data_IF_471412786913
#
_entry.id   IF_471412786913
#
_cell.length_a   1.000
_cell.length_b   1.000
_cell.length_c   1.000
_cell.angle_alpha   90.00
_cell.angle_beta   90.00
_cell.angle_gamma   90.00
#
_symmetry.space_group_name_H-M   'P 1'
#
loop_
_entity.id
_entity.type
_entity.pdbx_description
1 polymer ?
#
# COMPACT_ATOMS: atom_id res chain seq x y z
N UNK A 1 52.31 5.36 44.95
CA UNK A 1 51.16 6.12 44.92
C UNK A 1 50.41 6.29 43.89
N UNK A 2 51.34 5.72 42.67
CA UNK A 2 50.16 5.62 41.38
C UNK A 2 49.09 4.68 41.24
N UNK A 3 49.17 3.24 41.84
CA UNK A 3 48.50 2.52 42.11
C UNK A 3 47.00 2.30 42.91
N UNK A 4 47.16 3.58 44.08
CA UNK A 4 45.36 4.20 44.44
C UNK A 4 45.38 4.81 43.45
N UNK A 5 45.52 6.28 42.77
CA UNK A 5 45.18 6.88 41.91
C UNK A 5 44.48 5.78 40.43
N UNK A 6 45.11 5.05 40.06
CA UNK A 6 44.81 4.56 38.92
C UNK A 6 43.52 3.45 39.49
N UNK A 7 43.43 3.12 40.13
CA UNK A 7 42.35 2.42 41.00
C UNK A 7 40.97 3.51 41.24
N UNK A 8 41.05 4.49 41.70
CA UNK A 8 40.07 5.76 41.66
C UNK A 8 39.56 6.07 40.31
N UNK A 9 40.46 5.94 39.60
CA UNK A 9 40.40 6.05 38.08
C UNK A 9 39.55 4.65 37.57
N UNK A 10 40.11 3.64 37.61
CA UNK A 10 39.00 3.02 37.10
C UNK A 10 37.84 2.43 37.84
N UNK A 11 37.54 2.67 39.05
CA UNK A 11 36.25 2.73 39.80
C UNK A 11 35.40 3.79 39.19
N UNK A 12 35.78 5.28 38.74
CA UNK A 12 35.18 5.90 38.32
C UNK A 12 34.56 6.07 36.92
N UNK A 13 35.48 5.29 35.93
CA UNK A 13 35.15 4.78 34.42
C UNK A 13 34.16 3.76 34.48
N UNK A 14 34.38 2.97 35.68
CA UNK A 14 33.23 1.58 35.60
C UNK A 14 32.15 2.60 35.64
N UNK A 15 31.59 3.36 36.91
CA UNK A 15 30.55 3.85 37.36
C UNK A 15 29.79 4.28 35.91
N UNK A 16 30.63 5.27 35.41
CA UNK A 16 30.40 5.87 33.83
C UNK A 16 30.14 5.15 32.94
N UNK A 17 30.15 3.63 32.89
CA UNK A 17 29.85 2.91 31.83
C UNK A 17 29.03 2.23 32.19
N UNK A 18 28.72 1.86 33.43
CA UNK A 18 27.45 1.26 34.15
C UNK A 18 26.15 2.48 34.19
N UNK A 19 26.49 3.64 34.29
CA UNK A 19 25.33 4.77 34.33
C UNK A 19 25.07 4.70 32.22
N UNK A 20 25.81 4.66 32.09
CA UNK A 20 25.61 5.00 29.95
C UNK A 20 24.78 3.21 29.89
N UNK A 21 25.48 2.28 30.11
CA UNK A 21 24.83 1.20 30.03
C UNK A 21 23.18 0.98 30.11
N UNK A 22 23.16 1.85 31.31
CA UNK A 22 21.89 1.92 32.05
C UNK A 22 20.91 2.93 31.04
N UNK A 23 21.47 3.73 30.72
CA UNK A 23 20.76 5.20 30.00
C UNK A 23 20.50 4.24 28.73
N UNK A 24 21.83 2.79 27.90
CA UNK A 24 21.31 2.88 27.05
C UNK A 24 19.82 1.55 26.64
N UNK A 25 20.24 1.17 27.57
CA UNK A 25 19.05 0.12 27.86
C UNK A 25 17.59 0.84 28.19
N UNK A 26 17.61 2.00 28.85
CA UNK A 26 16.59 2.58 28.91
C UNK A 26 15.94 3.16 27.33
N UNK A 27 16.57 3.72 26.75
CA UNK A 27 16.91 4.29 25.22
C UNK A 27 16.07 3.11 24.15
N UNK A 28 16.64 1.79 24.60
CA UNK A 28 16.52 0.65 23.44
C UNK A 28 14.86 0.15 23.97
N UNK A 29 14.69 0.59 25.25
CA UNK A 29 12.78 -0.41 25.62
C UNK A 29 12.28 1.05 25.13
N UNK A 30 12.35 2.42 24.79
CA UNK A 30 11.51 3.45 24.49
C UNK A 30 11.68 2.80 23.05
N UNK A 31 12.86 2.80 22.45
CA UNK A 31 12.45 2.50 20.68
C UNK A 31 11.94 0.95 20.51
N UNK A 32 11.55 0.26 21.26
CA UNK A 32 10.96 -1.27 20.70
C UNK A 32 9.27 -0.89 21.11
N UNK A 33 9.04 0.13 22.16
CA UNK A 33 7.32 0.29 22.41
C UNK A 33 7.41 1.37 21.53
N UNK A 34 8.20 2.20 20.54
CA UNK A 34 7.90 2.82 19.57
C UNK A 34 7.68 2.23 18.20
N UNK A 35 8.41 1.24 17.44
CA UNK A 35 8.15 0.29 16.73
C UNK A 35 7.07 -0.61 16.89
N UNK A 36 6.75 -0.71 17.85
CA UNK A 36 5.49 -1.77 18.01
C UNK A 36 4.43 -0.97 17.75
N UNK A 37 4.32 0.46 17.90
CA UNK A 37 3.52 1.28 17.57
C UNK A 37 3.26 1.53 16.25
N UNK A 38 4.32 1.89 15.80
CA UNK A 38 4.61 2.39 14.37
C UNK A 38 3.78 1.20 13.54
N UNK A 39 4.28 -0.22 13.94
CA UNK A 39 3.90 -1.21 13.02
C UNK A 39 2.64 -1.92 13.27
N UNK A 40 1.60 -1.41 15.02
CA UNK A 40 0.45 -1.39 14.52
C UNK A 40 -0.40 -0.44 14.21
N UNK A 41 0.04 0.87 13.77
CA UNK A 41 -0.10 1.93 12.56
C UNK A 41 -0.32 1.46 11.45
N UNK A 42 1.11 1.13 11.12
CA UNK A 42 1.38 0.63 9.63
C UNK A 42 -0.01 -0.44 9.34
N UNK A 43 -0.39 -1.38 9.89
CA UNK A 43 -1.50 -2.20 9.91
C UNK A 43 -2.39 -1.54 9.69
N UNK A 44 -3.05 -0.93 10.49
CA UNK A 44 -4.46 -0.16 10.17
C UNK A 44 -4.15 1.17 9.21
N UNK A 45 -3.18 1.02 8.11
CA UNK A 45 -3.17 1.92 7.04
C UNK A 45 -3.23 1.20 6.28
N UNK A 46 -2.58 0.24 6.08
CA UNK A 46 -2.57 -0.98 5.07
C UNK A 46 -3.91 -1.31 4.88
N UNK A 47 -5.45 -0.85 5.62
CA UNK A 47 -6.71 -1.11 5.31
C UNK A 47 -6.91 -0.22 4.11
N UNK A 48 -6.78 0.88 3.65
CA UNK A 48 -6.71 1.99 3.06
C UNK A 48 -7.16 1.25 1.51
N UNK A 49 -6.02 0.23 1.04
CA UNK A 49 -5.01 -0.53 -0.17
C UNK A 49 -6.25 -1.67 -0.23
N UNK A 50 -7.20 -2.26 0.47
CA UNK A 50 -8.51 -2.62 0.30
C UNK A 50 -9.61 -1.97 -0.15
N UNK A 51 -9.67 -0.58 0.33
CA UNK A 51 -10.94 0.20 0.04
C UNK A 51 -10.21 0.53 -1.69
N UNK A 52 -9.18 0.41 -2.03
CA UNK A 52 -8.84 1.42 -3.07
C UNK A 52 -9.18 0.00 -4.01
N UNK A 53 -9.27 -1.35 -3.75
CA UNK A 53 -9.48 -2.36 -4.73
C UNK A 53 -11.29 -2.83 -5.03
N UNK A 54 -11.82 -2.15 -3.24
CA UNK A 54 -13.00 -2.35 -3.55
C UNK A 54 -13.74 -0.98 -4.69
N UNK A 55 -13.20 0.30 -4.50
CA UNK A 55 -13.16 1.08 -5.88
C UNK A 55 -12.69 0.37 -6.85
N UNK A 56 -11.39 -0.29 -7.46
CA UNK A 56 -10.86 -1.09 -8.59
C UNK A 56 -12.49 -1.87 -8.98
N UNK A 57 -12.88 -2.68 -8.18
CA UNK A 57 -13.86 -3.82 -8.24
C UNK A 57 -14.82 -3.17 -8.86
N UNK A 58 -15.50 -2.07 -8.23
CA UNK A 58 -16.78 -1.48 -8.81
C UNK A 58 -16.67 -0.31 -9.99
N UNK A 59 -15.14 0.08 -10.52
CA UNK A 59 -14.82 0.34 -11.79
C UNK A 59 -14.86 -0.49 -12.81
N UNK A 60 -14.78 -1.90 -12.75
CA UNK A 60 -14.25 -2.90 -13.20
C UNK A 60 -15.81 -3.02 -13.72
N UNK A 61 -17.15 -3.35 -12.59
CA UNK A 61 -18.38 -3.65 -13.33
C UNK A 61 -18.82 -2.34 -14.24
N UNK A 62 -18.33 -0.85 -13.72
CA UNK A 62 -19.32 -0.29 -14.46
C UNK A 62 -18.57 -0.07 -15.68
N UNK A 63 -17.53 -0.44 -16.11
CA UNK A 63 -16.87 -0.75 -17.35
C UNK A 63 -17.29 -1.84 -18.26
N UNK A 64 -17.35 -2.86 -17.57
CA UNK A 64 -18.05 -3.90 -18.30
C UNK A 64 -19.69 -3.94 -18.28
N UNK A 65 -20.94 -2.85 -17.84
CA UNK A 65 -21.81 -2.33 -18.44
C UNK A 65 -22.03 -1.49 -19.30
N UNK A 66 -20.98 -0.42 -19.20
CA UNK A 66 -20.42 0.55 -19.98
C UNK A 66 -20.44 0.15 -21.52
N UNK A 67 -19.28 -1.04 -21.38
CA UNK A 67 -19.23 -2.03 -22.73
C UNK A 67 -20.44 -2.52 -23.13
N UNK A 68 -21.19 -3.47 -22.50
CA UNK A 68 -22.31 -3.78 -22.54
C UNK A 68 -23.67 -2.85 -23.51
N UNK A 69 -23.28 -2.02 -22.61
CA UNK A 69 -24.73 -0.83 -23.68
C UNK A 69 -23.57 -0.28 -24.58
N UNK A 70 -22.57 -0.39 -24.90
CA UNK A 70 -22.18 0.36 -26.23
C UNK A 70 -22.50 -0.51 -27.20
N UNK A 71 -22.30 -2.04 -26.74
CA UNK A 71 -22.60 -2.86 -27.67
C UNK A 71 -24.32 -2.93 -28.04
N UNK A 72 -24.91 -3.18 -27.36
CA UNK A 72 -26.69 -2.67 -27.39
C UNK A 72 -26.61 -1.61 -28.31
N UNK A 73 -26.12 -0.57 -28.32
CA UNK A 73 -26.20 0.75 -29.29
C UNK A 73 -25.43 0.20 -30.52
N UNK A 74 -24.18 -0.30 -30.90
CA UNK A 74 -23.63 -0.74 -32.21
C UNK A 74 -25.01 -1.72 -32.65
N UNK A 75 -25.62 -2.94 -32.31
CA UNK A 75 -26.65 -3.11 -32.67
C UNK A 75 -27.52 -2.39 -33.13
N UNK A 76 -28.00 -1.86 -32.21
CA UNK A 76 -29.81 -0.72 -33.00
C UNK A 76 -28.91 -0.05 -34.04
N UNK A 77 -28.08 0.52 -33.99
CA UNK A 77 -27.89 1.31 -35.06
C UNK A 77 -27.24 0.88 -36.07
N UNK A 78 -26.53 -0.41 -36.41
CA UNK A 78 -26.85 -1.28 -37.35
C UNK A 78 -28.28 -1.58 -37.74
N UNK A 79 -29.21 -2.34 -36.88
CA UNK A 79 -30.40 -2.46 -37.34
C UNK A 79 -31.13 -1.60 -37.87
N UNK A 80 -30.67 0.33 -37.29
CA UNK A 80 -31.26 1.33 -38.48
C UNK A 80 -30.74 2.11 -39.55
N UNK A 81 -29.74 0.39 -39.96
CA UNK A 81 -28.93 0.90 -41.34
C UNK A 81 -28.54 2.12 -41.85
N UNK A 82 -28.76 3.46 -42.42
CA UNK A 82 -28.43 4.41 -43.24
C UNK A 82 -28.63 5.27 -42.00
N UNK A 83 -29.75 5.41 -41.20
CA UNK A 83 -29.91 6.68 -40.56
C UNK A 83 -28.95 6.03 -38.69
N UNK A 84 -29.06 5.07 -38.90
CA UNK A 84 -27.51 4.37 -37.82
C UNK A 84 -26.30 4.96 -37.65
N UNK A 85 -26.05 5.24 -38.79
CA UNK A 85 -24.44 5.45 -38.78
C UNK A 85 -23.96 6.30 -38.10
N UNK A 86 -24.69 7.73 -37.56
CA UNK A 86 -23.85 8.50 -36.50
C UNK A 86 -23.51 7.97 -35.37
N UNK A 87 -25.05 6.76 -34.94
CA UNK A 87 -25.17 6.34 -33.55
C UNK A 87 -23.98 5.30 -33.30
N UNK A 88 -23.48 4.47 -34.79
CA UNK A 88 -22.94 3.59 -34.71
C UNK A 88 -21.64 3.97 -34.28
N UNK A 89 -20.83 5.03 -34.54
CA UNK A 89 -19.85 5.75 -34.42
C UNK A 89 -19.42 6.27 -32.71
N UNK A 90 -20.29 6.21 -32.55
CA UNK A 90 -20.20 7.01 -30.99
C UNK A 90 -20.13 5.76 -30.24
N UNK A 91 -21.25 4.31 -30.29
CA UNK A 91 -21.33 3.24 -30.03
C UNK A 91 -19.41 2.57 -29.98
N UNK A 92 -18.99 2.68 -31.18
CA UNK A 92 -17.84 1.93 -30.82
C UNK A 92 -16.78 2.93 -30.21
N UNK A 93 -16.71 4.80 -30.27
CA UNK A 93 -15.96 5.02 -29.21
C UNK A 93 -16.11 4.32 -27.61
N UNK A 94 -17.59 4.83 -27.12
CA UNK A 94 -18.27 4.04 -25.85
C UNK A 94 -17.45 2.88 -25.69
N UNK A 95 -17.83 1.55 -26.94
CA UNK A 95 -16.62 0.81 -26.40
C UNK A 95 -15.60 0.87 -26.21
N UNK A 96 -14.60 1.53 -27.01
CA UNK A 96 -12.70 1.26 -26.61
C UNK A 96 -12.99 2.37 -25.64
N UNK A 97 -14.11 3.44 -25.43
CA UNK A 97 -12.84 3.76 -23.63
C UNK A 97 -13.76 2.74 -22.49
N UNK A 98 -14.74 2.31 -22.52
CA UNK A 98 -14.91 1.16 -21.60
C UNK A 98 -13.70 -0.24 -21.14
N UNK A 99 -13.49 -0.49 -22.65
CA UNK A 99 -12.22 -1.46 -23.07
C UNK A 99 -11.11 -1.01 -21.80
N UNK A 100 -10.81 0.35 -22.39
CA UNK A 100 -9.45 0.88 -22.14
C UNK A 100 -9.94 0.94 -20.52
N UNK A 101 -10.82 1.64 -19.86
CA UNK A 101 -11.40 1.55 -18.53
C UNK A 101 -11.30 0.33 -17.47
N UNK A 102 -11.34 -0.86 -18.33
CA UNK A 102 -11.12 -1.90 -17.50
C UNK A 102 -9.70 -2.70 -17.83
N UNK A 103 -8.80 -2.18 -18.79
CA UNK A 103 -7.41 -2.03 -18.95
C UNK A 103 -6.55 -1.72 -17.50
N UNK A 104 -6.84 0.10 -17.59
CA UNK A 104 -6.44 0.13 -16.33
C UNK A 104 -6.83 0.11 -15.44
N UNK A 105 -8.18 -0.65 -14.85
CA UNK A 105 -8.24 -1.09 -13.54
C UNK A 105 -7.44 -2.40 -13.17
N UNK A 106 -7.51 -3.14 -14.47
CA UNK A 106 -6.38 -4.20 -14.21
C UNK A 106 -4.84 -4.14 -13.73
N UNK A 107 -4.54 -2.64 -14.28
CA UNK A 107 -3.21 -2.22 -13.95
C UNK A 107 -3.24 -1.42 -12.11
N UNK A 108 -4.50 -1.04 -11.58
CA UNK A 108 -4.80 -0.56 -10.62
C UNK A 108 -4.75 -2.03 -9.57
N UNK A 109 -5.42 -2.91 -10.01
CA UNK A 109 -4.78 -4.02 -9.20
C UNK A 109 -3.88 -4.96 -9.02
N UNK A 110 -3.07 -4.46 -10.01
CA UNK A 110 -1.39 -5.34 -9.88
C UNK A 110 -0.71 -4.25 -8.88
N UNK A 111 -1.08 -2.86 -9.32
CA UNK A 111 -0.48 -2.22 -8.11
C UNK A 111 -0.90 -1.91 -7.08
N UNK A 112 -1.77 -2.50 -6.27
CA UNK A 112 -2.42 -2.67 -5.09
C UNK A 112 -1.63 -4.21 -4.56
N UNK A 113 -1.77 -5.32 -5.16
CA UNK A 113 -0.88 -6.24 -4.96
C UNK A 113 0.00 -6.12 -4.44
N UNK A 114 0.85 -5.35 -5.44
CA UNK A 114 2.43 -5.19 -5.55
C UNK A 114 2.65 -4.21 -3.88
N UNK A 115 1.66 -3.28 -4.01
CA UNK A 115 1.55 -2.27 -2.62
C UNK A 115 1.42 -3.86 -1.13
N UNK A 116 0.60 -4.26 -1.10
CA UNK A 116 0.10 -5.72 -0.19
C UNK A 116 1.24 -6.40 0.19
N UNK A 117 2.05 -6.71 -1.18
CA UNK A 117 3.78 -7.32 -0.94
C UNK A 117 4.67 -6.97 -0.04
N UNK A 118 4.74 -5.34 -0.53
CA UNK A 118 5.86 -4.75 0.02
C UNK A 118 4.99 -4.30 1.82
N UNK A 119 3.77 -4.31 1.83
CA UNK A 119 3.67 -4.04 3.21
C UNK A 119 3.40 -5.09 3.92
N UNK A 120 3.09 -6.82 3.66
CA UNK A 120 3.14 -7.36 4.35
C UNK A 120 4.66 -7.58 5.29
N UNK A 121 5.50 -7.44 3.61
CA UNK A 121 7.65 -7.74 3.82
C UNK A 121 7.39 -6.67 5.14
N UNK A 122 7.00 -5.78 5.44
CA UNK A 122 7.63 -4.50 6.37
C UNK A 122 7.22 -5.13 7.38
N UNK A 123 6.04 -5.55 7.91
CA UNK A 123 5.05 -6.06 8.66
C UNK A 123 5.91 -7.66 9.65
N UNK A 124 6.44 -8.04 8.59
CA UNK A 124 7.40 -9.30 8.79
C UNK A 124 8.64 -9.00 9.41
N UNK A 125 9.46 -8.33 8.80
CA UNK A 125 10.39 -7.14 8.70
C UNK A 125 10.72 -6.91 10.57
N UNK A 126 9.51 -5.95 10.42
CA UNK A 126 9.41 -5.38 12.10
C UNK A 126 9.00 -6.09 13.37
N UNK A 127 8.12 -7.55 12.91
CA UNK A 127 7.84 -8.88 13.92
C UNK A 127 9.44 -9.74 13.79
N UNK A 128 9.85 -9.60 13.34
CA UNK A 128 11.13 -10.24 13.34
C UNK A 128 12.49 -9.45 14.50
N UNK A 129 12.60 -7.86 14.06
CA UNK A 129 13.13 -7.41 14.96
C UNK A 129 12.81 -7.46 16.36
N UNK A 130 11.01 -7.62 16.65
CA UNK A 130 10.53 -7.56 17.97
C UNK A 130 10.80 -9.10 18.64
#
# INVERSE_FOLDING_TARGET
VDGSNNAIEIKNRATKVKKDSKIAKENTNEIYIEIEKDVLKNIEQGKVVNDIKIMADSIENIAGQTNLLALNAAIEAARAGEQGRGFSVVAEEVRKLAEQSSSAVVEIQNTIESVKKVFNKSIDTGSDIL
#
